data_IF_393779526894
#
_entry.id   IF_393779526894
#
_cell.length_a   1.000
_cell.length_b   1.000
_cell.length_c   1.000
_cell.angle_alpha   90.00
_cell.angle_beta   90.00
_cell.angle_gamma   90.00
#
_symmetry.space_group_name_H-M   'P 1'
#
loop_
_entity.id
_entity.type
_entity.pdbx_description
1 polymer ?
#
# COMPACT_ATOMS: atom_id res chain seq x y z
N UNK A 1 7.40 24.51 -8.82
CA UNK A 1 6.91 25.05 -7.62
C UNK A 1 5.90 25.72 -8.40
N UNK A 2 4.38 25.71 -7.90
CA UNK A 2 3.18 26.08 -8.72
C UNK A 2 2.57 27.10 -7.30
N UNK A 3 2.21 28.27 -7.33
CA UNK A 3 1.71 28.71 -6.70
C UNK A 3 0.09 28.97 -6.85
N UNK A 4 -0.95 28.71 -5.62
CA UNK A 4 -2.07 28.53 -5.75
C UNK A 4 -2.60 29.24 -4.67
N UNK A 5 -4.01 30.06 -4.79
CA UNK A 5 -4.76 30.62 -3.29
C UNK A 5 -5.83 28.99 -3.45
N UNK A 6 -5.80 28.61 -1.83
CA UNK A 6 -6.93 27.66 -2.14
C UNK A 6 -7.34 27.73 -0.68
N UNK A 7 -8.83 28.05 -0.04
CA UNK A 7 -9.24 27.91 0.86
C UNK A 7 -9.21 26.11 1.76
N UNK A 8 -8.85 26.24 2.69
CA UNK A 8 -8.27 25.23 3.73
C UNK A 8 -8.89 25.08 4.53
N UNK A 9 -9.86 24.07 4.84
CA UNK A 9 -10.23 23.83 6.77
C UNK A 9 -9.00 24.02 7.88
N UNK A 10 -9.17 25.08 8.58
CA UNK A 10 -8.14 25.25 9.60
C UNK A 10 -7.54 24.19 10.82
N UNK A 11 -9.14 23.77 11.12
CA UNK A 11 -9.39 22.41 11.97
C UNK A 11 -8.52 21.28 11.58
N UNK A 12 -8.52 20.75 10.40
CA UNK A 12 -8.02 19.50 9.76
C UNK A 12 -6.85 19.83 9.21
N UNK A 13 -6.15 21.60 8.67
CA UNK A 13 -4.99 21.32 8.99
C UNK A 13 -4.50 21.46 10.06
N UNK A 14 -4.56 22.04 10.84
CA UNK A 14 -3.77 21.89 12.74
C UNK A 14 -4.06 20.36 12.71
N UNK A 15 -4.87 19.10 12.67
CA UNK A 15 -4.66 18.15 13.20
C UNK A 15 -3.75 17.41 11.88
N UNK A 16 -3.78 17.53 10.44
CA UNK A 16 -2.26 17.17 10.02
C UNK A 16 -1.52 17.66 10.23
N UNK A 17 -0.74 19.04 11.00
CA UNK A 17 0.09 19.21 11.77
C UNK A 17 1.00 18.40 12.62
N UNK A 18 -0.14 18.09 13.31
CA UNK A 18 -0.03 17.57 14.56
C UNK A 18 0.65 16.02 14.44
N UNK A 19 -0.11 15.61 13.52
CA UNK A 19 0.33 13.96 12.95
C UNK A 19 1.56 13.67 11.87
N UNK A 20 1.98 14.71 10.99
CA UNK A 20 2.90 14.96 10.26
C UNK A 20 4.06 15.97 10.67
N UNK A 21 3.53 16.38 12.10
CA UNK A 21 4.99 16.66 13.08
C UNK A 21 5.63 17.80 11.89
N UNK A 22 5.10 18.70 11.18
CA UNK A 22 5.52 19.91 10.30
C UNK A 22 5.15 21.42 11.04
N UNK A 23 5.92 22.36 10.64
CA UNK A 23 6.04 23.61 11.24
C UNK A 23 5.68 24.38 10.73
N UNK A 24 5.22 23.85 8.90
CA UNK A 24 4.26 25.18 8.34
C UNK A 24 3.39 24.81 7.48
N UNK A 25 2.05 25.57 7.34
CA UNK A 25 1.20 24.68 6.10
C UNK A 25 1.16 24.91 4.92
N UNK A 26 2.54 24.93 4.39
CA UNK A 26 3.05 24.80 3.41
C UNK A 26 3.54 23.16 3.19
N UNK A 27 4.14 22.77 3.99
CA UNK A 27 4.67 21.23 4.63
C UNK A 27 3.89 20.61 4.96
N UNK A 28 2.66 21.13 5.53
CA UNK A 28 1.89 20.01 6.20
C UNK A 28 0.67 19.48 5.01
N UNK A 29 0.67 20.56 4.08
CA UNK A 29 -0.02 20.29 2.58
C UNK A 29 0.50 19.36 1.63
N UNK A 30 1.97 19.80 1.43
CA UNK A 30 2.93 19.10 0.48
C UNK A 30 2.52 17.50 1.14
N UNK A 31 3.32 17.28 2.54
CA UNK A 31 3.48 16.20 3.43
C UNK A 31 2.16 15.31 2.81
N UNK A 32 0.75 15.87 2.61
CA UNK A 32 -0.43 14.96 3.28
C UNK A 32 -0.66 14.59 2.09
N UNK A 33 -0.13 15.65 1.00
CA UNK A 33 -0.61 14.70 -0.67
C UNK A 33 -0.02 14.19 -0.66
N UNK A 34 1.54 14.12 -0.51
CA UNK A 34 2.34 13.09 -0.86
C UNK A 34 2.19 11.78 -0.02
N UNK A 35 1.64 11.38 1.30
CA UNK A 35 1.05 10.30 1.99
C UNK A 35 -0.37 10.00 1.29
N UNK A 36 -0.71 10.86 0.54
CA UNK A 36 -2.48 10.36 -0.13
C UNK A 36 -1.52 9.58 -1.50
N UNK A 37 -0.54 10.09 -2.22
CA UNK A 37 -0.40 9.97 -3.38
C UNK A 37 0.46 8.40 -2.86
N UNK A 38 1.22 8.31 -2.01
CA UNK A 38 1.84 7.25 -1.70
C UNK A 38 0.90 5.75 -1.38
N UNK A 39 -0.10 6.30 -0.64
CA UNK A 39 -1.25 5.57 -0.17
C UNK A 39 -1.83 4.98 -1.29
N UNK A 40 -2.06 5.39 -2.25
CA UNK A 40 -2.95 5.12 -3.58
C UNK A 40 -1.92 4.57 -4.58
N UNK A 41 -0.46 4.33 -4.92
CA UNK A 41 0.39 4.09 -5.23
C UNK A 41 0.54 2.47 -4.56
N UNK A 42 0.56 2.30 -3.52
CA UNK A 42 1.02 0.83 -2.59
C UNK A 42 -0.46 0.03 -2.61
N UNK A 43 -1.68 0.88 -3.06
CA UNK A 43 -2.69 0.26 -3.80
C UNK A 43 -2.86 -0.13 -4.97
N UNK A 44 -2.52 -0.03 -5.59
CA UNK A 44 -2.28 0.13 -7.11
C UNK A 44 -0.71 -1.23 -7.50
N UNK A 45 -0.34 -1.05 -6.64
CA UNK A 45 1.08 -2.36 -5.81
C UNK A 45 0.46 -3.23 -5.27
N UNK A 46 -0.68 -3.57 -4.57
CA UNK A 46 -0.96 -4.32 -3.79
C UNK A 46 -2.17 -5.06 -4.96
N UNK A 47 -2.85 -4.46 -5.58
CA UNK A 47 -3.52 -4.96 -6.71
C UNK A 47 -2.88 -5.72 -7.75
N UNK A 48 -1.80 -5.06 -8.26
CA UNK A 48 -1.00 -5.99 -9.12
C UNK A 48 -0.83 -7.53 -8.61
N UNK A 49 -0.28 -7.45 -7.17
CA UNK A 49 0.09 -8.59 -6.70
C UNK A 49 -0.73 -9.73 -6.40
N UNK A 50 -2.14 -8.83 -6.22
CA UNK A 50 -3.40 -10.04 -6.03
C UNK A 50 -3.83 -10.83 -7.52
N UNK A 51 -3.66 -9.64 -8.33
CA UNK A 51 -3.96 -10.41 -9.60
C UNK A 51 -2.74 -11.33 -10.24
N UNK A 52 -1.60 -10.86 -9.74
CA UNK A 52 -0.08 -11.58 -10.49
C UNK A 52 -0.97 -13.61 -10.27
N UNK A 53 -1.10 -14.09 -10.96
CA UNK A 53 -1.39 -15.72 -11.04
C UNK A 53 0.20 -16.24 -10.00
N UNK A 54 0.30 -16.84 -9.15
CA UNK A 54 2.02 -17.29 -8.32
C UNK A 54 1.69 -18.89 -8.97
N UNK A 55 2.73 -19.70 -10.09
CA UNK A 55 2.34 -20.88 -10.21
C UNK A 55 3.55 -21.26 -9.02
N UNK A 56 2.81 -22.25 -7.73
CA UNK A 56 3.53 -23.12 -6.80
C UNK A 56 3.99 -24.50 -6.71
N UNK A 57 4.17 -24.86 -8.62
CA UNK A 57 3.92 -26.40 -8.89
C UNK A 57 6.13 -26.09 -8.47
N UNK A 58 6.30 -27.43 -7.78
CA UNK A 58 7.55 -28.20 -7.57
C UNK A 58 7.99 -27.08 -6.61
N UNK A 59 7.28 -26.33 -5.75
CA UNK A 59 7.47 -25.38 -4.72
C UNK A 59 8.44 -26.75 -3.50
N UNK A 60 8.04 -27.38 -3.47
CA UNK A 60 8.55 -28.87 -2.19
C UNK A 60 10.51 -28.41 -2.78
N UNK A 61 10.97 -28.78 -4.33
CA UNK A 61 12.36 -29.10 -4.71
C UNK A 61 12.69 -27.72 -4.89
N UNK A 62 11.66 -26.57 -5.15
CA UNK A 62 12.16 -25.07 -5.39
C UNK A 62 12.64 -23.82 -3.86
N UNK A 63 13.96 -24.16 -4.08
CA UNK A 63 14.97 -23.20 -3.21
C UNK A 63 14.38 -22.53 -3.25
N UNK A 64 14.01 -21.31 -4.35
CA UNK A 64 13.22 -20.22 -4.31
C UNK A 64 11.87 -19.87 -3.54
N UNK A 65 10.80 -20.24 -4.26
CA UNK A 65 9.93 -19.90 -4.43
C UNK A 65 8.78 -20.76 -3.09
N UNK A 66 9.42 -22.00 -2.75
CA UNK A 66 8.99 -23.04 -2.03
C UNK A 66 9.53 -22.96 -0.66
N UNK A 67 11.18 -22.41 -0.62
CA UNK A 67 12.56 -22.57 0.22
C UNK A 67 12.32 -23.96 1.16
N UNK A 68 12.07 -24.87 0.18
CA UNK A 68 11.57 -25.72 0.87
C UNK A 68 10.50 -27.07 1.58
N UNK A 69 9.30 -25.81 1.29
CA UNK A 69 8.24 -26.55 2.28
C UNK A 69 7.52 -26.73 0.90
N UNK A 70 6.64 -27.67 0.75
CA UNK A 70 5.65 -28.06 -0.10
C UNK A 70 4.32 -26.52 0.23
N UNK A 71 4.21 -25.87 -1.24
CA UNK A 71 3.23 -24.66 -1.19
C UNK A 71 2.21 -25.18 -2.23
N UNK A 72 2.30 -26.96 -2.76
CA UNK A 72 1.07 -26.67 -3.57
C UNK A 72 -0.20 -26.45 -3.17
N UNK A 73 -1.02 -26.42 -3.78
CA UNK A 73 -2.50 -26.24 -3.40
C UNK A 73 -2.44 -24.47 -2.25
N UNK A 74 -1.54 -24.37 -2.35
CA UNK A 74 -1.60 -23.01 -1.36
C UNK A 74 -2.58 -21.40 -2.12
N UNK A 75 -2.85 -21.25 -3.27
CA UNK A 75 -3.67 -20.61 -4.12
C UNK A 75 -5.06 -20.59 -3.83
N UNK A 76 -5.25 -22.52 -3.80
CA UNK A 76 -6.81 -22.45 -3.82
C UNK A 76 -7.04 -22.38 -2.35
N UNK A 77 -6.08 -23.31 -1.46
CA UNK A 77 -6.58 -23.03 0.30
C UNK A 77 -6.56 -21.21 0.58
N UNK A 78 -6.21 -20.79 0.35
CA UNK A 78 -5.80 -19.21 0.35
C UNK A 78 -7.30 -18.14 0.03
N UNK A 79 -8.36 -19.02 -1.23
CA UNK A 79 -9.27 -18.51 -1.65
C UNK A 79 -10.44 -18.88 -0.95
N UNK A 80 -10.32 -20.42 -0.32
CA UNK A 80 -11.10 -21.30 0.52
C UNK A 80 -11.55 -20.57 1.63
N UNK A 81 -10.44 -20.15 2.51
CA UNK A 81 -10.48 -19.05 3.87
C UNK A 81 -10.75 -18.07 3.30
N UNK A 82 -10.72 -16.95 2.07
CA UNK A 82 -11.26 -15.85 1.94
C UNK A 82 -12.82 -15.80 1.71
N UNK A 83 -13.15 -17.25 1.47
CA UNK A 83 -14.91 -17.25 1.17
C UNK A 83 -15.75 -17.76 2.48
N UNK A 84 -15.19 -18.35 3.85
CA UNK A 84 -15.54 -18.52 4.84
C UNK A 84 -15.14 -17.67 5.68
#
# INVERSE_FOLDING_TARGET
MTRISVDVNDEWLEAARAELGTDTKVETINGALRELAVRRRGREIAEIFASAPMDFSGSAEAWRYGGGRDLEGLADRAREDRSA
#
